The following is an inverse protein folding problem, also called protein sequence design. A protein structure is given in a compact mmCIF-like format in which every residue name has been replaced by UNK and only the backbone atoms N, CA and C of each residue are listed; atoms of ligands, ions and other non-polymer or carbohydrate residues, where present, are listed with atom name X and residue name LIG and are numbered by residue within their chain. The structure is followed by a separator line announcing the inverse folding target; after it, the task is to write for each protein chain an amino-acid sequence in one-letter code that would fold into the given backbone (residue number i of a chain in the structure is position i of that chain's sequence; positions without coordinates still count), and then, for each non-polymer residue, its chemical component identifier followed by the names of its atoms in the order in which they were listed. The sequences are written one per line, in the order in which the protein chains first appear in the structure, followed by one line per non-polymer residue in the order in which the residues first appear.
data_IF_185405408420
#
_entry.id   IF_185405408420
#
_cell.length_a   1.000
_cell.length_b   1.000
_cell.length_c   1.000
_cell.angle_alpha   90.00
_cell.angle_beta   90.00
_cell.angle_gamma   90.00
#
_symmetry.space_group_name_H-M   'P 1'
#
loop_
_entity.id
_entity.type
_entity.pdbx_description
1 polymer ?
#
# COMPACT_ATOMS: atom_id res chain seq x y z
N UNK A 1 -10.23 -27.10 64.73
CA UNK A 1 -9.14 -26.62 63.55
C UNK A 1 -10.21 -25.82 62.77
N UNK A 2 -9.88 -24.30 63.30
CA UNK A 2 -9.42 -23.25 62.56
C UNK A 2 -8.55 -23.32 61.58
N UNK A 3 -9.65 -22.87 60.60
CA UNK A 3 -9.13 -22.13 59.13
C UNK A 3 -9.98 -20.83 59.43
N UNK A 4 -9.43 -19.52 58.74
CA UNK A 4 -8.88 -18.05 59.30
C UNK A 4 -10.11 -17.68 58.03
N UNK A 5 -11.46 -16.55 57.92
CA UNK A 5 -12.08 -15.80 57.12
C UNK A 5 -11.39 -14.54 57.13
N UNK A 6 -11.23 -14.42 55.76
CA UNK A 6 -10.35 -12.97 55.26
C UNK A 6 -11.56 -12.43 54.48
N UNK A 7 -12.36 -11.55 54.89
CA UNK A 7 -13.26 -10.51 54.91
C UNK A 7 -11.99 -9.29 54.49
N UNK A 8 -11.83 -9.30 52.76
CA UNK A 8 -11.31 -7.84 52.17
C UNK A 8 -12.34 -6.82 52.36
N UNK A 9 -11.55 -6.48 53.46
CA UNK A 9 -12.87 -4.50 53.09
C UNK A 9 -12.24 -4.35 52.29
N UNK A 10 -13.15 -4.07 51.18
CA UNK A 10 -13.34 -2.88 50.29
C UNK A 10 -13.39 -1.18 51.10
N UNK A 11 -12.44 -0.78 51.08
CA UNK A 11 -12.37 0.33 51.90
C UNK A 11 -12.73 1.25 50.49
N UNK A 12 -14.08 2.14 50.59
CA UNK A 12 -14.62 3.05 49.63
C UNK A 12 -13.02 4.31 49.57
N UNK A 13 -12.80 4.15 48.06
CA UNK A 13 -12.17 5.20 47.80
C UNK A 13 -13.05 5.88 47.47
N UNK A 14 -13.35 7.50 48.29
CA UNK A 14 -14.02 8.66 47.53
C UNK A 14 -13.88 9.26 46.78
N UNK A 15 -14.93 9.13 45.62
CA UNK A 15 -15.53 10.37 44.97
C UNK A 15 -14.30 11.64 44.79
N UNK A 16 -13.55 11.30 44.17
CA UNK A 16 -12.47 12.48 44.05
C UNK A 16 -13.06 13.05 42.69
N UNK A 17 -13.35 14.36 42.35
CA UNK A 17 -14.14 14.99 40.99
C UNK A 17 -13.25 14.96 40.12
N UNK A 18 -13.93 14.77 39.12
CA UNK A 18 -12.97 14.47 37.81
C UNK A 18 -12.62 15.64 37.24
N UNK A 19 -12.06 16.53 38.10
CA UNK A 19 -11.40 17.70 37.74
C UNK A 19 -9.78 17.46 37.93
N UNK A 20 -9.57 16.77 38.69
CA UNK A 20 -8.02 16.90 39.23
C UNK A 20 -7.17 15.73 39.18
N UNK A 21 -7.61 14.40 38.31
CA UNK A 21 -7.18 13.46 37.77
C UNK A 21 -5.58 13.70 36.95
N UNK A 22 -4.73 13.29 37.31
CA UNK A 22 -3.72 13.20 36.63
C UNK A 22 -3.23 12.76 35.10
N UNK A 23 -2.87 13.32 34.22
CA UNK A 23 -3.38 13.31 32.86
C UNK A 23 -3.02 11.85 32.37
N UNK A 24 -3.77 11.14 31.34
CA UNK A 24 -3.24 9.98 31.27
C UNK A 24 -2.05 9.75 30.24
N UNK A 25 -1.04 9.43 29.90
CA UNK A 25 0.12 9.18 28.79
C UNK A 25 -0.60 8.03 27.91
N UNK A 26 -1.02 8.74 26.57
CA UNK A 26 -1.55 7.82 25.72
C UNK A 26 -1.02 7.52 24.37
N UNK A 27 0.08 8.47 24.00
CA UNK A 27 0.90 8.16 22.52
C UNK A 27 2.08 8.72 22.73
N UNK A 28 3.02 7.94 22.39
CA UNK A 28 4.57 8.77 21.69
C UNK A 28 5.05 8.15 20.60
N UNK A 29 5.21 9.50 19.85
CA UNK A 29 5.94 9.44 18.67
C UNK A 29 7.43 9.47 18.84
N UNK A 30 8.25 9.22 18.24
CA UNK A 30 10.02 9.33 18.34
C UNK A 30 10.45 9.50 16.50
N UNK A 31 11.09 10.70 16.80
CA UNK A 31 11.86 10.65 15.62
C UNK A 31 13.35 11.04 15.91
N UNK A 32 13.89 10.31 15.03
CA UNK A 32 14.93 10.22 15.85
C UNK A 32 15.59 9.90 17.41
N UNK A 33 16.10 11.21 17.81
CA UNK A 33 16.57 11.48 19.07
C UNK A 33 15.24 11.84 20.21
N UNK A 34 14.47 11.94 19.29
CA UNK A 34 13.38 13.28 19.26
C UNK A 34 12.25 13.02 19.75
N UNK A 35 11.57 12.49 21.28
CA UNK A 35 9.98 12.46 21.72
C UNK A 35 8.93 13.33 21.82
N UNK A 36 8.09 13.11 21.11
CA UNK A 36 6.73 13.83 21.40
C UNK A 36 5.66 13.05 22.05
N UNK A 37 4.66 13.54 23.16
CA UNK A 37 4.12 12.55 24.01
C UNK A 37 2.63 12.88 23.49
N UNK A 38 1.86 12.67 23.72
CA UNK A 38 0.05 12.98 24.06
C UNK A 38 -0.46 12.40 24.93
N UNK A 39 -1.13 13.55 26.23
CA UNK A 39 -2.00 13.30 27.06
C UNK A 39 -3.31 13.22 26.67
N UNK A 40 -3.72 12.82 27.72
CA UNK A 40 -5.42 12.94 27.76
C UNK A 40 -5.69 13.00 29.48
N UNK A 41 -6.36 14.68 29.58
CA UNK A 41 -6.82 14.41 30.78
C UNK A 41 -8.13 14.12 30.93
N UNK A 42 -8.54 14.59 32.90
CA UNK A 42 -9.66 13.89 33.64
C UNK A 42 -10.77 13.62 32.55
N UNK A 43 -11.12 14.80 31.75
CA UNK A 43 -12.21 15.02 30.50
C UNK A 43 -12.48 14.26 29.55
N UNK A 44 -11.24 13.57 29.24
CA UNK A 44 -10.87 12.77 27.97
C UNK A 44 -10.74 13.85 27.13
N UNK A 45 -10.15 14.84 26.76
CA UNK A 45 -9.57 15.96 25.89
C UNK A 45 -7.95 15.47 25.56
N UNK A 46 -7.73 15.19 24.60
CA UNK A 46 -6.59 14.86 23.95
C UNK A 46 -5.28 16.32 23.92
N UNK A 47 -4.32 15.97 24.18
CA UNK A 47 -3.48 16.92 23.58
C UNK A 47 -3.19 17.13 22.55
N UNK A 48 -2.23 18.58 21.64
CA UNK A 48 -1.12 18.05 20.76
C UNK A 48 0.15 17.25 21.23
N UNK A 49 0.98 16.75 19.84
CA UNK A 49 2.34 16.41 20.30
C UNK A 49 3.02 17.00 21.01
N UNK A 50 3.19 17.21 22.21
CA UNK A 50 3.69 17.97 23.31
C UNK A 50 5.03 17.39 23.31
N UNK A 51 6.31 17.96 23.54
CA UNK A 51 7.66 18.04 23.74
C UNK A 51 7.97 17.84 25.46
N UNK A 52 8.94 17.64 25.93
CA UNK A 52 9.99 17.74 27.20
C UNK A 52 9.95 19.35 27.25
N UNK A 53 9.32 19.93 28.56
CA UNK A 53 9.12 21.34 29.09
C UNK A 53 7.75 22.25 28.79
N UNK A 54 6.98 21.29 27.46
CA UNK A 54 5.63 22.00 27.77
C UNK A 54 5.14 21.49 28.99
N UNK A 55 3.41 21.96 28.59
CA UNK A 55 2.61 22.18 29.61
C UNK A 55 0.91 21.77 29.02
N UNK A 56 0.36 20.80 29.94
CA UNK A 56 -0.67 20.14 29.06
C UNK A 56 -1.72 19.92 30.31
N UNK A 57 -3.01 20.65 30.57
CA UNK A 57 -3.99 20.35 32.12
C UNK A 57 -3.32 21.43 32.80
N UNK A 58 -2.50 21.78 33.13
CA UNK A 58 -1.74 22.38 34.21
C UNK A 58 -0.86 21.66 34.76
N UNK A 59 0.18 20.42 33.65
CA UNK A 59 1.20 19.50 34.07
C UNK A 59 1.61 20.01 33.17
N UNK A 60 3.56 19.98 33.61
CA UNK A 60 4.76 20.01 32.84
C UNK A 60 5.40 19.00 32.37
N UNK A 61 5.82 18.35 31.47
CA UNK A 61 6.39 17.54 31.03
C UNK A 61 7.84 17.97 31.28
N UNK A 62 8.71 16.70 32.42
CA UNK A 62 9.88 17.30 33.09
C UNK A 62 11.19 16.10 32.20
N UNK A 63 10.63 14.87 32.26
CA UNK A 63 11.79 13.57 31.82
C UNK A 63 10.80 12.65 31.36
N UNK A 64 11.78 11.98 30.68
CA UNK A 64 11.57 10.92 30.09
C UNK A 64 11.87 9.77 29.90
N UNK A 65 12.17 8.76 30.18
CA UNK A 65 13.04 7.61 30.03
C UNK A 65 12.54 6.24 29.66
N UNK A 66 13.13 6.41 27.92
CA UNK A 66 12.86 5.35 27.00
C UNK A 66 12.78 4.02 27.87
N UNK A 67 13.78 3.21 28.19
CA UNK A 67 14.19 2.06 28.82
C UNK A 67 12.80 1.53 29.44
N UNK A 68 12.05 2.62 30.49
CA UNK A 68 10.72 2.44 31.33
C UNK A 68 9.72 3.24 30.68
N UNK A 69 9.59 3.35 29.89
CA UNK A 69 8.84 4.08 29.23
C UNK A 69 7.75 5.33 30.21
N UNK A 70 8.67 5.88 31.25
CA UNK A 70 8.37 6.49 31.90
C UNK A 70 7.91 8.10 32.11
N UNK A 71 6.87 8.88 31.85
CA UNK A 71 6.54 9.99 31.55
C UNK A 71 6.92 10.90 33.15
N UNK A 72 7.62 11.81 33.28
CA UNK A 72 7.63 12.77 34.46
C UNK A 72 6.60 14.27 34.52
N UNK A 73 5.85 13.84 35.27
CA UNK A 73 4.62 14.97 34.87
C UNK A 73 4.65 15.62 36.17
N UNK A 74 5.05 17.31 35.90
CA UNK A 74 5.07 18.37 37.55
C UNK A 74 4.07 19.23 37.61
N UNK A 75 4.01 19.40 38.69
CA UNK A 75 2.30 20.29 38.50
C UNK A 75 2.66 20.69 40.38
N UNK A 76 3.04 21.77 40.78
CA UNK A 76 2.96 22.60 41.75
C UNK A 76 4.22 21.74 42.86
N UNK A 77 5.13 21.75 41.80
CA UNK A 77 6.92 20.90 42.36
C UNK A 77 6.07 19.66 43.05
N UNK A 78 5.33 19.03 42.77
CA UNK A 78 4.85 17.50 42.71
C UNK A 78 5.27 17.02 41.90
N UNK A 79 5.78 15.93 41.79
CA UNK A 79 6.33 14.92 40.12
C UNK A 79 5.71 13.68 40.20
N UNK A 80 4.74 13.29 39.02
CA UNK A 80 3.79 12.42 39.19
C UNK A 80 4.64 11.57 37.55
N UNK A 81 4.72 10.63 37.82
CA UNK A 81 5.12 9.50 37.40
C UNK A 81 4.47 8.94 36.36
N UNK A 82 3.57 8.75 35.03
CA UNK A 82 2.84 7.83 33.91
C UNK A 82 3.53 7.46 33.23
N UNK A 83 2.86 6.02 32.25
CA UNK A 83 3.23 5.20 31.97
C UNK A 83 1.88 4.91 30.65
N UNK A 84 2.52 4.71 29.65
CA UNK A 84 1.77 4.50 28.61
C UNK A 84 0.66 3.63 28.67
N UNK A 85 -0.41 3.98 28.76
CA UNK A 85 -1.70 3.01 28.47
C UNK A 85 -2.25 3.23 27.31
N UNK A 86 -2.48 1.84 26.65
CA UNK A 86 -2.25 1.28 25.31
C UNK A 86 -4.06 1.39 25.27
N UNK A 87 -4.54 1.80 26.57
CA UNK A 87 -6.22 2.09 26.06
C UNK A 87 -6.85 3.40 26.68
N UNK A 88 -6.10 4.02 26.60
CA UNK A 88 -6.17 5.52 27.35
C UNK A 88 -7.67 6.20 26.16
N UNK A 89 -8.86 5.99 27.14
CA UNK A 89 -10.32 6.26 26.32
C UNK A 89 -9.74 7.74 25.51
N UNK A 90 -9.65 7.95 24.73
CA UNK A 90 -10.05 9.78 24.46
C UNK A 90 -11.36 9.45 23.38
N UNK A 91 -12.15 10.86 24.51
CA UNK A 91 -13.59 10.99 23.87
C UNK A 91 -13.98 11.01 22.11
N UNK A 92 -12.68 10.79 21.45
CA UNK A 92 -12.67 10.97 19.98
C UNK A 92 -12.04 9.94 19.22
N UNK A 93 -11.31 8.42 20.00
CA UNK A 93 -10.76 8.10 19.45
C UNK A 93 -11.65 7.06 18.53
N UNK A 94 -10.67 6.54 17.21
CA UNK A 94 -11.29 6.14 16.34
C UNK A 94 -11.38 4.54 16.74
N UNK A 95 -12.67 4.31 16.48
CA UNK A 95 -12.57 2.86 17.22
C UNK A 95 -11.79 1.70 16.64
N UNK A 96 -11.28 0.70 17.43
CA UNK A 96 -10.29 -0.07 16.69
C UNK A 96 -10.86 -0.89 15.72
N UNK A 97 -9.57 -0.69 14.73
CA UNK A 97 -10.08 -1.72 13.55
C UNK A 97 -10.61 -2.79 13.35
N UNK A 98 -11.86 -2.62 13.08
CA UNK A 98 -12.69 -4.35 12.88
C UNK A 98 -12.14 -5.43 11.60
N UNK A 99 -11.92 -6.10 11.94
CA UNK A 99 -11.17 -7.06 10.89
C UNK A 99 -12.14 -6.98 9.36
N UNK A 100 -11.37 -7.00 8.11
CA UNK A 100 -12.44 -6.91 7.32
C UNK A 100 -12.88 -8.39 6.76
N UNK A 101 -14.21 -8.46 6.36
CA UNK A 101 -14.30 -10.03 5.14
C UNK A 101 -14.41 -9.83 4.10
N UNK A 102 -14.21 -10.86 3.40
CA UNK A 102 -14.35 -11.38 2.39
C UNK A 102 -15.51 -10.39 1.21
N UNK A 103 -16.70 -10.48 2.13
CA UNK A 103 -18.14 -9.64 1.80
C UNK A 103 -17.82 -8.06 1.85
N UNK A 104 -17.28 -7.80 2.72
CA UNK A 104 -16.63 -6.27 2.62
C UNK A 104 -15.98 -5.94 1.42
N UNK A 105 -15.07 -6.95 1.03
CA UNK A 105 -14.11 -6.43 0.25
C UNK A 105 -14.91 -6.49 -1.00
N UNK A 106 -15.76 -7.80 -1.37
CA UNK A 106 -16.17 -7.79 -2.59
C UNK A 106 -17.42 -7.18 -2.93
N UNK A 107 -17.97 -5.95 -2.01
CA UNK A 107 -19.09 -5.00 -1.87
C UNK A 107 -18.45 -3.93 -2.73
N UNK A 108 -16.59 -3.73 -2.18
CA UNK A 108 -16.18 -2.43 -2.92
C UNK A 108 -15.54 -2.99 -4.22
N UNK A 109 -14.98 -3.90 -4.93
CA UNK A 109 -14.44 -4.33 -5.77
C UNK A 109 -15.65 -4.24 -6.71
N UNK A 110 -17.21 -4.51 -6.42
CA UNK A 110 -17.98 -4.63 -7.33
C UNK A 110 -18.53 -3.05 -7.74
N UNK A 111 -18.37 -2.05 -6.65
CA UNK A 111 -18.58 -0.72 -6.60
C UNK A 111 -17.17 0.00 -7.80
N UNK A 112 -16.43 -0.68 -7.84
CA UNK A 112 -15.08 -0.41 -9.10
C UNK A 112 -15.35 -0.69 -10.12
N UNK A 113 -16.30 -1.69 -10.40
CA UNK A 113 -16.48 -2.35 -11.58
C UNK A 113 -15.42 -3.47 -11.77
N UNK A 114 -15.08 -4.12 -10.98
CA UNK A 114 -13.97 -4.90 -11.00
C UNK A 114 -13.99 -5.79 -11.96
N UNK A 115 -14.96 -6.33 -12.17
CA UNK A 115 -15.68 -7.01 -13.33
C UNK A 115 -15.09 -6.81 -14.46
N UNK A 116 -15.71 -6.05 -15.09
CA UNK A 116 -15.10 -5.37 -16.34
C UNK A 116 -14.27 -4.75 -16.54
N UNK A 117 -13.11 -4.37 -15.82
CA UNK A 117 -12.09 -4.26 -15.34
C UNK A 117 -11.07 -5.71 -15.69
N UNK A 118 -11.49 -6.76 -15.04
CA UNK A 118 -10.59 -7.66 -14.89
C UNK A 118 -10.60 -8.21 -16.34
N UNK A 119 -12.26 -8.51 -16.95
CA UNK A 119 -12.46 -9.27 -18.12
C UNK A 119 -11.70 -8.30 -19.74
N UNK A 120 -11.60 -6.79 -19.48
CA UNK A 120 -10.99 -5.87 -20.44
C UNK A 120 -9.47 -5.90 -19.93
N UNK A 121 -8.95 -6.39 -19.46
CA UNK A 121 -7.71 -6.53 -19.11
C UNK A 121 -7.20 -7.91 -19.54
N UNK A 122 -7.96 -8.81 -19.20
CA UNK A 122 -7.79 -10.11 -19.72
C UNK A 122 -7.64 -10.37 -21.35
N UNK A 123 -8.57 -9.61 -21.70
CA UNK A 123 -8.70 -9.55 -22.99
C UNK A 123 -7.77 -8.89 -23.74
N UNK A 124 -7.27 -7.71 -23.45
CA UNK A 124 -6.00 -7.06 -23.96
C UNK A 124 -4.47 -7.96 -23.89
N UNK A 125 -4.34 -8.57 -22.59
CA UNK A 125 -3.42 -9.31 -22.92
C UNK A 125 -3.44 -10.82 -23.42
N UNK A 126 -5.25 -11.40 -23.72
CA UNK A 126 -5.23 -12.37 -24.74
C UNK A 126 -4.74 -12.30 -25.93
N UNK A 127 -5.27 -10.96 -26.59
CA UNK A 127 -4.59 -9.92 -27.77
C UNK A 127 -2.84 -9.93 -28.01
N UNK A 128 -2.45 -9.43 -26.89
CA UNK A 128 -1.31 -9.60 -27.07
C UNK A 128 -0.37 -10.90 -27.03
N UNK A 129 -0.59 -11.00 -26.20
CA UNK A 129 -0.05 -13.42 -26.12
C UNK A 129 -0.37 -13.68 -27.66
N UNK A 130 -1.49 -13.46 -27.63
CA UNK A 130 -1.72 -14.37 -29.14
C UNK A 130 -1.04 -13.44 -30.38
N UNK A 131 -0.86 -12.27 -30.60
CA UNK A 131 -0.07 -12.01 -31.59
C UNK A 131 1.57 -12.46 -31.11
N UNK A 132 2.12 -12.35 -29.94
CA UNK A 132 3.27 -13.07 -29.60
C UNK A 132 3.49 -14.64 -30.43
N UNK A 133 2.40 -15.23 -30.34
CA UNK A 133 2.16 -16.56 -30.46
C UNK A 133 1.96 -17.13 -32.13
N UNK A 134 1.22 -15.77 -32.80
CA UNK A 134 1.83 -16.20 -34.26
C UNK A 134 3.06 -15.54 -34.62
N UNK A 135 3.66 -14.82 -34.27
CA UNK A 135 4.71 -14.99 -34.43
C UNK A 135 6.00 -15.89 -34.07
N UNK A 136 5.68 -16.79 -33.31
CA UNK A 136 6.27 -17.68 -32.79
C UNK A 136 6.33 -19.23 -33.48
N UNK A 137 5.15 -18.88 -34.29
CA UNK A 137 4.52 -19.65 -35.17
C UNK A 137 5.17 -20.25 -36.50
N UNK A 138 4.64 -18.47 -36.90
CA UNK A 138 5.34 -18.27 -37.74
C UNK A 138 7.00 -18.67 -37.99
N UNK A 139 7.85 -18.16 -37.22
CA UNK A 139 9.34 -18.26 -37.24
C UNK A 139 9.27 -20.68 -37.22
N UNK A 140 8.28 -20.79 -36.48
CA UNK A 140 8.75 -22.40 -36.53
C UNK A 140 8.69 -23.15 -37.48
N UNK A 141 7.60 -22.30 -38.36
CA UNK A 141 7.19 -22.72 -40.07
C UNK A 141 8.38 -22.47 -40.91
N UNK A 142 8.77 -21.48 -40.65
CA UNK A 142 9.74 -20.87 -41.72
C UNK A 142 11.30 -21.82 -41.43
N UNK A 143 11.25 -22.36 -40.00
CA UNK A 143 12.32 -23.21 -39.52
C UNK A 143 12.40 -24.68 -40.26
N UNK A 144 10.77 -25.01 -40.65
CA UNK A 144 10.42 -26.52 -41.34
C UNK A 144 9.80 -27.13 -40.81
N UNK A 145 9.48 -26.39 -39.18
CA UNK A 145 8.28 -27.45 -38.72
C UNK A 145 6.80 -26.98 -39.17
N UNK A 146 5.84 -28.45 -39.23
CA UNK A 146 5.10 -28.61 -39.84
C UNK A 146 3.83 -27.57 -39.27
N UNK A 147 3.33 -27.39 -40.57
CA UNK A 147 2.18 -25.93 -40.13
C UNK A 147 1.21 -26.62 -39.04
N UNK A 148 0.67 -27.27 -39.41
CA UNK A 148 -0.39 -28.27 -38.44
C UNK A 148 0.28 -28.48 -37.01
N UNK A 149 0.82 -29.47 -36.98
CA UNK A 149 1.77 -29.17 -35.82
C UNK A 149 2.16 -27.81 -35.08
N UNK A 150 2.36 -26.88 -35.61
CA UNK A 150 2.61 -25.88 -35.01
C UNK A 150 1.36 -24.87 -34.94
N UNK A 151 0.33 -24.94 -35.30
CA UNK A 151 -0.92 -24.84 -35.15
C UNK A 151 -1.73 -25.25 -34.35
N UNK A 152 -1.25 -26.65 -34.08
CA UNK A 152 -1.87 -27.52 -32.86
C UNK A 152 -1.24 -27.09 -31.63
N UNK A 153 0.35 -26.94 -31.47
CA UNK A 153 1.42 -26.45 -30.31
C UNK A 153 0.28 -25.07 -29.90
N UNK A 154 0.37 -24.30 -30.96
CA UNK A 154 -0.46 -23.00 -30.68
C UNK A 154 -1.61 -23.27 -30.08
N UNK A 155 -2.43 -23.35 -30.68
CA UNK A 155 -3.85 -24.11 -29.89
C UNK A 155 -3.90 -24.72 -28.09
N UNK A 156 -2.81 -25.53 -28.32
CA UNK A 156 -2.45 -26.04 -26.66
C UNK A 156 -2.09 -24.90 -25.93
N UNK A 157 -1.08 -24.36 -26.19
CA UNK A 157 -0.33 -23.13 -25.38
C UNK A 157 -1.48 -21.93 -24.67
N UNK A 158 -2.32 -21.77 -25.98
CA UNK A 158 -3.22 -20.40 -25.87
C UNK A 158 -4.13 -21.25 -24.49
N UNK A 159 -4.99 -22.19 -25.04
CA UNK A 159 -5.77 -23.09 -23.90
C UNK A 159 -5.02 -23.36 -22.22
N UNK A 160 -3.62 -23.56 -22.11
CA UNK A 160 -3.10 -23.86 -21.27
C UNK A 160 -3.19 -22.34 -20.32
N UNK A 161 -1.98 -21.24 -21.12
CA UNK A 161 -2.63 -20.25 -20.13
C UNK A 161 -3.49 -19.80 -20.17
N UNK A 162 -4.41 -19.75 -21.20
CA UNK A 162 -5.86 -18.86 -20.37
C UNK A 162 -6.54 -19.24 -19.51
N UNK A 163 -5.93 -20.91 -19.59
CA UNK A 163 -7.21 -21.43 -18.43
C UNK A 163 -6.89 -21.26 -17.09
N UNK A 164 -5.80 -20.84 -16.68
CA UNK A 164 -5.27 -20.13 -15.41
C UNK A 164 -5.85 -18.89 -14.89
N UNK A 165 -6.36 -18.13 -16.05
CA UNK A 165 -6.93 -17.07 -15.73
C UNK A 165 -8.48 -16.87 -15.49
N UNK A 166 -8.87 -17.28 -14.55
CA UNK A 166 -10.49 -17.54 -14.72
C UNK A 166 -10.88 -15.68 -14.06
N UNK A 167 -11.80 -15.09 -13.80
CA UNK A 167 -11.96 -13.83 -13.40
C UNK A 167 -12.26 -14.02 -12.38
N UNK A 168 -13.39 -14.92 -11.88
CA UNK A 168 -13.79 -15.46 -10.64
C UNK A 168 -12.88 -15.68 -9.55
N UNK A 169 -12.11 -16.88 -9.75
CA UNK A 169 -11.24 -17.26 -8.88
C UNK A 169 -10.13 -15.52 -8.86
N UNK A 170 -9.86 -14.99 -10.09
CA UNK A 170 -9.16 -13.91 -9.90
C UNK A 170 -9.44 -12.73 -9.05
N UNK A 171 -11.11 -12.77 -8.96
CA UNK A 171 -11.69 -11.85 -7.97
C UNK A 171 -11.69 -12.12 -7.15
N UNK A 172 -11.83 -13.56 -6.39
CA UNK A 172 -11.78 -14.11 -5.08
C UNK A 172 -10.17 -13.49 -4.23
N UNK A 173 -9.70 -13.89 -4.95
CA UNK A 173 -7.77 -13.67 -4.48
C UNK A 173 -7.78 -12.21 -4.35
N UNK A 174 -8.29 -11.75 -5.00
CA UNK A 174 -8.34 -10.02 -4.93
C UNK A 174 -9.10 -9.65 -4.01
N UNK A 175 -10.35 -10.08 -3.73
CA UNK A 175 -11.00 -9.46 -2.42
C UNK A 175 -10.51 -10.26 -1.18
N UNK A 176 -9.57 -11.40 -1.05
CA UNK A 176 -9.35 -12.13 -0.30
C UNK A 176 -8.00 -11.13 0.20
N UNK A 177 -7.55 -10.43 -0.80
CA UNK A 177 -5.72 -9.46 -0.23
C UNK A 177 -6.60 -8.05 0.24
N UNK A 178 -7.52 -7.61 -0.22
CA UNK A 178 -8.35 -6.74 0.14
C UNK A 178 -9.02 -6.78 1.57
N UNK A 179 -9.45 -7.90 2.03
CA UNK A 179 -10.04 -8.02 3.30
C UNK A 179 -8.46 -8.12 4.26
N UNK A 180 -7.38 -8.65 4.06
CA UNK A 180 -5.94 -8.73 4.71
C UNK A 180 -5.16 -7.11 4.71
N UNK A 181 -5.67 -6.69 4.37
CA UNK A 181 -5.31 -6.01 3.91
C UNK A 181 -5.88 -4.37 4.42
N UNK A 182 -7.15 -4.16 4.37
CA UNK A 182 -8.20 -2.89 5.00
C UNK A 182 -9.22 -3.44 5.73
N UNK A 183 -9.00 -2.82 6.87
CA UNK A 183 -10.34 -2.95 7.66
C UNK A 183 -11.53 -2.64 7.19
N UNK A 184 -12.21 -2.83 7.83
CA UNK A 184 -13.82 -2.82 7.52
C UNK A 184 -14.41 -1.80 7.31
N UNK A 185 -13.82 -0.72 8.37
CA UNK A 185 -14.32 0.58 8.52
C UNK A 185 -13.82 1.29 7.21
N UNK A 186 -12.47 1.11 6.51
CA UNK A 186 -11.98 1.54 5.39
C UNK A 186 -12.19 1.25 3.83
N UNK A 187 -13.03 0.09 4.40
CA UNK A 187 -13.63 -0.67 2.95
C UNK A 187 -14.94 -0.20 2.42
N UNK A 188 -15.67 -0.05 3.99
CA UNK A 188 -16.72 0.42 4.06
C UNK A 188 -16.97 1.93 3.45
N UNK A 189 -15.88 3.23 3.71
CA UNK A 189 -15.34 4.64 3.33
C UNK A 189 -15.01 4.13 1.67
N UNK A 190 -14.47 3.16 0.90
CA UNK A 190 -14.01 3.32 0.39
C UNK A 190 -15.45 2.59 -0.86
N UNK A 191 -16.00 2.06 -0.50
CA UNK A 191 -17.28 1.67 -1.16
C UNK A 191 -18.26 3.30 -0.94
N UNK A 192 -18.09 3.46 -0.02
CA UNK A 192 -19.53 5.12 0.25
C UNK A 192 -18.86 5.66 -1.36
N UNK A 193 -17.53 6.12 -1.66
CA UNK A 193 -16.38 6.70 -2.26
C UNK A 193 -16.96 6.86 -3.72
N UNK A 194 -16.56 5.54 -4.07
CA UNK A 194 -17.33 4.67 -5.08
C UNK A 194 -18.40 4.49 -5.78
N UNK A 195 -19.34 4.71 -4.66
CA UNK A 195 -20.96 5.05 -4.69
C UNK A 195 -21.22 6.32 -4.96
N UNK A 196 -20.23 7.52 -5.06
CA UNK A 196 -21.01 8.74 -5.61
C UNK A 196 -20.58 9.19 -7.15
N UNK A 197 -20.91 9.74 -7.37
CA UNK A 197 -20.93 10.35 -9.01
C UNK A 197 -19.37 10.70 -9.01
N UNK A 198 -18.81 11.12 -8.22
CA UNK A 198 -17.07 11.81 -8.14
C UNK A 198 -16.53 10.16 -8.32
N UNK A 199 -17.01 9.62 -7.67
CA UNK A 199 -15.63 8.12 -7.63
C UNK A 199 -16.14 7.62 -8.71
N UNK A 200 -17.43 7.07 -9.38
CA UNK A 200 -17.90 6.67 -10.49
C UNK A 200 -17.25 7.07 -11.90
N UNK A 201 -17.44 8.15 -11.54
CA UNK A 201 -16.55 9.51 -12.66
C UNK A 201 -14.72 9.21 -12.97
N UNK A 202 -14.18 9.20 -11.95
CA UNK A 202 -12.87 8.97 -11.02
C UNK A 202 -12.42 7.82 -12.49
N UNK A 203 -13.10 6.62 -11.49
CA UNK A 203 -12.84 5.48 -11.89
C UNK A 203 -12.66 5.02 -13.29
N UNK A 204 -13.86 5.82 -14.38
CA UNK A 204 -14.29 5.38 -15.64
C UNK A 204 -13.18 6.34 -16.45
N UNK A 205 -12.48 7.28 -15.72
CA UNK A 205 -11.58 8.27 -16.68
C UNK A 205 -10.26 8.32 -16.27
N UNK A 206 -9.95 7.28 -15.54
CA UNK A 206 -8.35 6.86 -14.81
C UNK A 206 -7.80 6.50 -16.59
N UNK A 207 -8.70 5.25 -17.02
CA UNK A 207 -7.77 4.27 -18.47
C UNK A 207 -7.26 5.67 -19.19
N UNK A 208 -8.42 7.09 -19.95
CA UNK A 208 -7.75 8.12 -20.39
C UNK A 208 -6.94 8.83 -20.25
N UNK A 209 -7.29 8.97 -18.31
CA UNK A 209 -5.54 9.55 -18.10
C UNK A 209 -4.43 8.90 -18.65
N UNK A 210 -4.52 7.88 -18.66
CA UNK A 210 -3.15 6.65 -18.74
C UNK A 210 -3.06 6.99 -20.29
N UNK A 211 -3.83 6.84 -20.91
CA UNK A 211 -3.63 7.10 -22.37
C UNK A 211 -3.09 8.21 -22.74
N UNK A 212 -3.83 8.95 -23.02
CA UNK A 212 -3.43 10.87 -22.76
C UNK A 212 -1.62 11.17 -22.36
N UNK A 213 -1.49 10.13 -20.99
CA UNK A 213 -0.19 10.16 -20.27
C UNK A 213 0.92 9.55 -21.43
N UNK A 214 0.74 8.28 -21.93
CA UNK A 214 0.96 7.60 -22.85
C UNK A 214 1.39 8.25 -24.44
N UNK A 215 0.95 9.13 -24.87
CA UNK A 215 0.76 10.23 -25.99
C UNK A 215 1.89 11.39 -25.34
N UNK A 216 1.79 11.61 -24.78
CA UNK A 216 3.31 12.54 -23.77
C UNK A 216 4.69 12.44 -23.73
N UNK A 217 4.15 10.55 -23.42
CA UNK A 217 5.13 10.15 -23.51
C UNK A 217 6.36 9.96 -25.10
N UNK A 218 5.22 9.63 -25.65
CA UNK A 218 5.50 9.10 -27.09
C UNK A 218 6.07 10.49 -27.94
N UNK A 219 5.72 11.74 -27.51
CA UNK A 219 5.86 12.73 -27.86
C UNK A 219 7.62 13.24 -27.78
N UNK A 220 7.56 13.20 -26.42
CA UNK A 220 9.02 13.55 -25.79
C UNK A 220 10.04 12.43 -26.14
N UNK A 221 9.83 11.02 -26.34
CA UNK A 221 10.49 10.28 -26.98
C UNK A 221 10.90 10.44 -28.30
N UNK A 222 9.67 11.31 -29.32
CA UNK A 222 10.13 11.68 -30.85
C UNK A 222 10.96 12.88 -30.51
N UNK A 223 10.90 13.96 -29.53
CA UNK A 223 11.70 15.14 -29.06
C UNK A 223 13.26 14.40 -29.00
N UNK A 224 13.28 13.85 -28.32
CA UNK A 224 14.78 12.89 -27.74
C UNK A 224 15.35 11.91 -29.21
N UNK A 225 14.87 11.45 -29.55
CA UNK A 225 15.27 10.40 -30.94
C UNK A 225 16.15 10.92 -31.75
N UNK A 226 16.20 12.44 -31.91
CA UNK A 226 17.43 12.51 -33.47
C UNK A 226 18.82 13.13 -32.39
N UNK A 227 18.65 13.79 -31.08
CA UNK A 227 19.97 13.55 -29.90
C UNK A 227 20.46 12.67 -29.84
N UNK A 228 19.64 11.27 -29.62
CA UNK A 228 20.22 9.65 -29.56
C UNK A 228 20.44 9.25 -31.02
N UNK A 229 20.55 9.77 -32.30
CA UNK A 229 20.54 9.49 -33.35
C UNK A 229 22.58 9.73 -33.49
N UNK A 230 22.09 11.22 -32.87
CA UNK A 230 23.41 12.03 -33.27
C UNK A 230 24.96 11.69 -32.39
N UNK A 231 24.17 11.18 -30.92
CA UNK A 231 25.45 10.68 -30.20
C UNK A 231 25.91 9.07 -30.37
N UNK A 232 24.64 8.58 -31.34
CA UNK A 232 25.21 6.70 -31.91
C UNK A 232 26.34 7.10 -32.91
N UNK A 233 26.21 8.29 -33.85
CA UNK A 233 26.80 8.87 -34.78
C UNK A 233 28.53 9.07 -34.36
N UNK A 234 28.15 9.99 -33.47
CA UNK A 234 29.24 10.55 -32.44
C UNK A 234 30.28 9.24 -32.09
N UNK A 235 29.70 8.32 -31.09
CA UNK A 235 29.87 7.28 -31.00
C UNK A 235 30.85 6.04 -31.96
N UNK A 236 29.99 6.04 -33.29
CA UNK A 236 30.33 5.09 -34.30
C UNK A 236 32.00 5.96 -34.84
N UNK A 237 31.98 7.19 -34.82
CA UNK A 237 32.92 7.90 -35.32
C UNK A 237 34.47 7.91 -34.60
N UNK A 238 33.61 7.74 -33.42
CA UNK A 238 35.10 7.81 -32.20
C UNK A 238 35.83 6.30 -32.42
N UNK A 239 34.84 4.87 -32.73
CA UNK A 239 35.44 3.79 -32.87
C UNK A 239 36.27 3.55 -33.94
N UNK A 240 35.61 3.95 -34.98
CA UNK A 240 36.31 4.29 -36.12
C UNK A 240 37.66 4.73 -36.14
N UNK A 241 38.20 5.79 -35.56
CA UNK A 241 39.25 6.53 -35.39
C UNK A 241 40.38 5.75 -34.31
N UNK A 242 39.68 4.96 -33.47
CA UNK A 242 40.29 4.31 -32.79
C UNK A 242 40.59 2.61 -33.85
N UNK A 243 40.38 2.29 -34.60
CA UNK A 243 40.52 1.60 -35.64
C UNK A 243 39.62 0.20 -35.26
N UNK A 244 38.73 0.21 -34.17
CA UNK A 244 37.85 -0.55 -33.94
C UNK A 244 36.51 -0.70 -34.73
N UNK A 245 36.44 -1.43 -36.24
CA UNK A 245 35.22 -1.81 -37.02
C UNK A 245 33.70 -1.68 -36.57
N UNK A 246 33.04 -0.91 -36.06
CA UNK A 246 31.86 -1.20 -35.49
C UNK A 246 30.90 -2.14 -36.99
N UNK A 247 30.71 -3.43 -36.91
CA UNK A 247 30.24 -3.67 -38.61
C UNK A 247 29.07 -3.12 -38.07
N UNK A 248 28.22 -2.36 -39.16
CA UNK A 248 26.34 -2.48 -38.98
C UNK A 248 25.80 -3.74 -39.29
N UNK A 249 24.98 -4.26 -37.89
CA UNK A 249 25.13 -5.65 -38.19
C UNK A 249 24.03 -5.22 -36.96
N UNK A 250 22.87 -5.67 -37.58
CA UNK A 250 21.27 -6.23 -37.32
C UNK A 250 21.91 -6.57 -35.72
N UNK A 251 20.90 -6.39 -34.54
CA UNK A 251 21.35 -7.26 -33.29
C UNK A 251 21.55 -8.85 -33.29
N UNK A 252 22.78 -9.24 -32.66
CA UNK A 252 22.27 -10.50 -32.55
C UNK A 252 22.01 -10.78 -31.28
N UNK A 253 20.83 -11.79 -31.39
CA UNK A 253 20.16 -12.26 -29.80
C UNK A 253 21.18 -13.19 -29.50
N UNK A 254 21.58 -13.38 -27.54
CA UNK A 254 21.96 -14.29 -27.18
C UNK A 254 21.47 -15.67 -26.92
N UNK A 255 22.47 -16.55 -27.26
CA UNK A 255 22.50 -18.48 -26.91
C UNK A 255 23.86 -19.16 -26.87
N UNK A 256 24.00 -19.92 -25.67
CA UNK A 256 24.23 -19.86 -25.02
C UNK A 256 25.35 -20.32 -24.40
N UNK A 257 26.31 -20.35 -23.17
CA UNK A 257 27.05 -21.22 -22.40
C UNK A 257 26.86 -22.50 -22.05
N UNK A 258 27.24 -23.45 -22.14
CA UNK A 258 27.48 -25.07 -21.37
C UNK A 258 27.10 -24.66 -19.90
#
# INVERSE_FOLDING_TARGET
MKTRLFLLACLGVSLLSAADSVPQFNATLSIGKEHRFVLIDGQGKASSFLSLGETFAGYRLKTYEAKTGVLQLERDGKVFPVTLVAEAAVKDAPPPPVPATIADAEAVLNKMHFDEMIERTLAQQKKMIAGQFQQMVSRMTAQGVDPEAAAAFQKKLTDEIFGIFDPKQLKSEVSRIYSEVFSKQELDQLSSFFSTPLGEMLSTRQPAIQEKLGVVMQSKMAEVMPRVQKLGAEFAAEQKAKGIAVGGGSAPAPTPKK
#
